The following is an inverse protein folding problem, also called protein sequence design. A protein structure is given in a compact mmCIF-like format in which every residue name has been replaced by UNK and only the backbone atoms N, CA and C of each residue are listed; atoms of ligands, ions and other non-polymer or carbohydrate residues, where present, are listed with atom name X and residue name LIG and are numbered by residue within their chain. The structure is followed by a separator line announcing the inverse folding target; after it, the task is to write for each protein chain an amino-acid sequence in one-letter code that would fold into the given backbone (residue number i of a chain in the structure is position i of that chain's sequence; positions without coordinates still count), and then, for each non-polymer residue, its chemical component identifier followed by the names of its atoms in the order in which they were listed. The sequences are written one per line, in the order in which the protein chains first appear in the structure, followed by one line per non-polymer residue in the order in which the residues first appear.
data_IF_300771263557
#
_entry.id   IF_300771263557
#
_cell.length_a   1.000
_cell.length_b   1.000
_cell.length_c   1.000
_cell.angle_alpha   90.00
_cell.angle_beta   90.00
_cell.angle_gamma   90.00
#
_symmetry.space_group_name_H-M   'P 1'
#
loop_
_entity.id
_entity.type
_entity.pdbx_description
1 polymer ?
#
# COMPACT_ATOMS: atom_id res chain seq x y z
N UNK A 1 5.97 -12.70 17.33
CA UNK A 1 6.59 -11.56 17.00
C UNK A 1 4.98 -10.54 17.45
N UNK A 2 4.95 -10.12 18.46
CA UNK A 2 3.79 -9.25 19.32
C UNK A 2 3.59 -8.07 18.03
N UNK A 3 2.49 -7.57 17.43
CA UNK A 3 2.14 -6.58 16.55
C UNK A 3 2.73 -5.34 17.19
N UNK A 4 3.45 -3.99 16.46
CA UNK A 4 3.65 -2.76 17.23
C UNK A 4 2.34 -1.97 16.94
N UNK A 5 1.84 -1.96 18.48
CA UNK A 5 0.84 -0.88 18.07
C UNK A 5 1.31 0.81 17.59
N UNK A 6 0.29 0.93 16.72
CA UNK A 6 0.07 2.09 15.97
C UNK A 6 0.71 3.28 17.17
N UNK A 7 2.54 3.55 16.82
CA UNK A 7 2.95 5.31 17.36
C UNK A 7 2.21 6.03 16.16
N UNK A 8 1.94 7.34 17.08
CA UNK A 8 0.76 8.34 16.81
C UNK A 8 1.27 9.10 16.12
N UNK A 9 3.15 8.89 15.60
CA UNK A 9 4.22 9.94 15.34
C UNK A 9 4.28 9.30 13.66
N UNK A 10 4.27 8.69 13.12
CA UNK A 10 4.64 8.11 11.86
C UNK A 10 3.76 6.90 11.65
N UNK A 11 2.46 7.64 10.82
CA UNK A 11 1.70 6.43 10.01
C UNK A 11 2.15 6.15 9.11
N UNK A 12 1.72 4.46 8.49
CA UNK A 12 1.97 3.76 7.60
C UNK A 12 0.90 3.67 6.89
N UNK A 13 0.77 4.02 5.80
CA UNK A 13 -0.55 3.73 3.98
C UNK A 13 -0.03 2.65 3.96
N UNK A 14 -1.09 2.22 3.17
CA UNK A 14 -0.42 0.91 2.15
C UNK A 14 -1.37 0.76 0.94
N UNK A 15 -0.76 0.53 -0.43
CA UNK A 15 -1.60 0.07 -1.33
C UNK A 15 -2.02 -1.13 -1.15
N UNK A 16 -2.21 -2.61 -0.96
CA UNK A 16 -2.14 -3.59 -0.75
C UNK A 16 -3.73 -3.83 -1.33
N UNK A 17 -4.40 -3.67 -0.58
CA UNK A 17 -6.48 -3.68 -1.11
C UNK A 17 -6.27 -3.10 -3.09
N UNK A 18 -5.20 -2.06 -3.53
CA UNK A 18 -5.72 -1.79 -4.57
C UNK A 18 -4.78 -2.66 -5.70
N UNK A 19 -3.82 -3.17 -5.13
CA UNK A 19 -2.18 -4.15 -6.21
C UNK A 19 -3.21 -5.29 -5.97
N UNK A 20 -3.65 -5.54 -5.01
CA UNK A 20 -4.52 -7.09 -4.94
C UNK A 20 -5.82 -7.09 -5.59
N UNK A 21 -6.71 -6.12 -5.65
CA UNK A 21 -7.50 -5.84 -6.74
C UNK A 21 -7.02 -6.11 -8.53
N UNK A 22 -5.88 -5.20 -8.71
CA UNK A 22 -5.66 -4.97 -10.02
C UNK A 22 -5.07 -6.41 -10.35
N UNK A 23 -4.81 -7.09 -9.63
CA UNK A 23 -4.09 -8.53 -9.91
C UNK A 23 -5.09 -9.45 -9.97
N UNK A 24 -6.85 -9.23 -9.72
CA UNK A 24 -7.54 -9.96 -9.41
C UNK A 24 -7.35 -10.87 -8.39
N UNK A 25 -6.65 -11.02 -7.33
CA UNK A 25 -6.28 -11.66 -5.79
C UNK A 25 -7.02 -11.77 -5.18
N UNK A 26 -7.31 -12.37 -4.39
CA UNK A 26 -8.16 -12.83 -3.06
C UNK A 26 -7.24 -12.69 -2.13
N UNK A 27 -7.41 -12.25 -0.86
CA UNK A 27 -6.61 -12.29 0.25
C UNK A 27 -6.25 -13.45 0.84
N UNK A 28 -6.66 -14.70 0.60
CA UNK A 28 -6.07 -16.09 0.96
C UNK A 28 -5.32 -16.63 0.02
N UNK A 29 -4.98 -15.74 -1.25
CA UNK A 29 -3.72 -15.98 -2.45
C UNK A 29 -2.84 -15.10 -1.87
N UNK A 30 -2.70 -14.03 -1.45
CA UNK A 30 -1.99 -13.01 -0.97
C UNK A 30 -0.92 -13.75 0.44
N UNK A 31 -1.80 -14.53 1.38
CA UNK A 31 -2.02 -14.61 2.36
C UNK A 31 -0.96 -15.92 2.22
N UNK A 32 -1.38 -16.85 1.22
CA UNK A 32 -0.71 -18.18 1.23
C UNK A 32 0.67 -17.61 0.31
N UNK A 33 1.15 -16.65 -0.46
CA UNK A 33 2.19 -16.32 -1.04
C UNK A 33 3.35 -15.51 0.20
N UNK A 34 2.46 -15.20 1.38
CA UNK A 34 3.31 -14.47 2.08
C UNK A 34 3.65 -15.26 3.52
N UNK A 35 3.04 -16.54 3.41
CA UNK A 35 2.87 -16.83 4.46
C UNK A 35 2.09 -16.80 5.91
N UNK A 36 1.15 -15.82 5.72
CA UNK A 36 0.35 -15.44 7.04
C UNK A 36 -1.02 -15.97 7.16
N UNK A 37 -1.79 -15.61 8.17
CA UNK A 37 -3.02 -15.82 7.98
C UNK A 37 -4.03 -14.88 7.06
N UNK A 38 -4.84 -15.16 6.64
CA UNK A 38 -5.75 -14.34 5.40
C UNK A 38 -6.10 -13.02 6.02
N UNK A 39 -6.80 -13.32 7.16
CA UNK A 39 -7.51 -12.19 8.55
C UNK A 39 -5.98 -11.14 8.82
N UNK A 40 -4.70 -11.31 8.49
CA UNK A 40 -3.49 -10.45 8.82
C UNK A 40 -3.57 -9.73 7.30
N UNK A 41 -4.01 -10.39 6.42
CA UNK A 41 -3.51 -9.24 4.92
C UNK A 41 -5.13 -8.74 5.41
N UNK A 42 -6.44 -8.65 5.68
CA UNK A 42 -7.25 -7.88 5.88
C UNK A 42 -7.02 -7.01 7.08
N UNK A 43 -6.45 -7.43 8.01
CA UNK A 43 -5.68 -6.25 8.71
C UNK A 43 -4.96 -5.55 8.33
N UNK A 44 -3.64 -5.86 7.87
CA UNK A 44 -2.57 -5.18 6.75
C UNK A 44 -3.73 -4.25 5.95
N UNK A 45 -4.69 -3.73 5.29
CA UNK A 45 -5.36 -3.28 4.07
C UNK A 45 -5.60 -2.10 5.00
N UNK A 46 -6.57 -2.57 6.40
CA UNK A 46 -7.20 -1.79 7.32
C UNK A 46 -6.23 -0.80 7.55
N UNK A 47 -4.95 -0.70 7.67
CA UNK A 47 -4.01 -0.17 8.43
C UNK A 47 -4.20 -0.60 9.91
N UNK A 48 -4.55 -1.27 10.59
CA UNK A 48 -5.11 -1.98 12.26
C UNK A 48 -3.52 -2.72 12.70
N UNK A 49 -2.74 -3.32 12.06
CA UNK A 49 -1.43 -3.27 12.25
C UNK A 49 -0.56 -3.06 11.34
N UNK A 50 0.92 -2.93 11.91
CA UNK A 50 1.95 -2.46 10.45
C UNK A 50 3.23 -3.81 10.56
N UNK A 51 2.95 -3.73 9.14
CA UNK A 51 3.77 -5.38 8.81
C UNK A 51 5.40 -5.60 9.40
N UNK A 52 6.00 -6.74 9.67
CA UNK A 52 7.41 -6.47 9.91
C UNK A 52 8.23 -6.12 8.78
N UNK A 53 9.36 -5.68 8.81
CA UNK A 53 10.16 -5.86 7.47
C UNK A 53 9.94 -6.36 7.08
N UNK A 54 10.20 -7.61 7.19
CA UNK A 54 10.12 -9.04 6.36
C UNK A 54 8.87 -9.34 5.44
N UNK A 55 7.81 -9.72 6.25
CA UNK A 55 6.76 -9.45 5.82
C UNK A 55 6.02 -8.20 4.56
N UNK A 56 6.81 -6.76 4.79
CA UNK A 56 6.60 -5.91 3.41
C UNK A 56 7.30 -5.88 2.42
N UNK A 57 9.07 -6.34 3.16
CA UNK A 57 9.66 -6.97 1.37
C UNK A 57 8.85 -7.71 0.59
N UNK A 58 8.41 -9.30 1.52
CA UNK A 58 7.62 -10.37 1.01
C UNK A 58 6.74 -10.07 0.47
N UNK A 59 5.68 -9.19 0.27
CA UNK A 59 4.21 -8.52 -0.21
C UNK A 59 5.37 -7.33 -1.32
N UNK A 60 6.51 -6.54 -1.22
CA UNK A 60 6.88 -6.15 -2.45
C UNK A 60 6.96 -6.78 -3.93
N UNK A 61 7.72 -8.12 -3.18
CA UNK A 61 7.88 -9.38 -3.98
C UNK A 61 6.85 -10.23 -4.82
N UNK A 62 5.91 -10.42 -4.14
CA UNK A 62 4.33 -10.77 -4.92
C UNK A 62 4.29 -9.96 -5.76
N UNK A 63 4.20 -8.40 -5.55
CA UNK A 63 3.70 -7.24 -6.37
C UNK A 63 5.01 -6.90 -7.25
N UNK A 64 6.22 -7.13 -7.66
CA UNK A 64 7.44 -6.86 -8.05
C UNK A 64 7.39 -5.60 -8.30
N UNK A 65 7.32 -4.61 -7.00
CA UNK A 65 7.10 -3.05 -7.03
C UNK A 65 7.90 -2.91 -5.41
N UNK A 66 8.54 -1.77 -5.14
CA UNK A 66 9.56 -1.10 -4.53
C UNK A 66 8.50 -0.78 -3.76
N UNK A 67 9.12 -0.84 -2.50
CA UNK A 67 8.63 -0.33 -0.95
C UNK A 67 7.71 0.78 -1.22
N UNK A 68 8.48 1.72 -1.65
CA UNK A 68 7.35 3.39 -1.63
C UNK A 68 6.09 3.25 -2.34
N UNK A 69 6.21 2.28 -3.77
CA UNK A 69 5.20 1.97 -4.28
C UNK A 69 3.54 1.58 -3.49
N UNK A 70 4.08 0.49 -2.62
CA UNK A 70 3.40 -0.72 -2.00
C UNK A 70 3.23 -0.03 -0.52
N UNK A 71 3.68 1.18 0.17
CA UNK A 71 3.45 1.66 1.46
C UNK A 71 4.16 3.17 1.66
N UNK A 72 3.21 4.12 2.12
CA UNK A 72 4.20 5.27 2.71
C UNK A 72 3.91 5.71 3.61
N UNK A 73 4.76 7.15 4.24
CA UNK A 73 4.42 7.76 5.41
C UNK A 73 3.36 8.60 5.14
N UNK A 74 2.94 8.84 3.74
CA UNK A 74 2.13 9.71 3.46
C UNK A 74 0.62 8.86 2.95
N UNK A 75 -0.76 9.52 3.00
CA UNK A 75 -1.49 8.69 2.08
C UNK A 75 -1.76 9.04 0.75
N UNK A 76 -1.96 8.43 0.20
CA UNK A 76 -1.86 7.42 -1.24
C UNK A 76 -2.92 8.34 -1.95
N UNK A 77 -2.90 9.40 -2.79
CA UNK A 77 -3.69 10.16 -3.68
C UNK A 77 -4.48 8.80 -4.42
N UNK A 78 -5.77 9.37 -4.97
CA UNK A 78 -6.72 8.80 -6.20
C UNK A 78 -5.76 8.66 -7.21
N UNK A 79 -5.59 7.36 -7.70
CA UNK A 79 -4.66 6.92 -8.88
C UNK A 79 -5.82 8.08 -10.31
N UNK A 80 -7.04 7.96 -9.88
CA UNK A 80 -7.73 8.92 -11.17
C UNK A 80 -7.11 10.41 -11.07
N UNK A 81 -7.21 11.38 -9.13
CA UNK A 81 -6.75 12.46 -9.27
C UNK A 81 -5.26 12.53 -9.85
N UNK A 82 -4.23 12.00 -9.45
CA UNK A 82 -3.01 12.07 -10.23
C UNK A 82 -2.61 11.72 -11.67
N UNK A 83 -3.50 10.98 -12.24
CA UNK A 83 -3.53 11.20 -14.00
C UNK A 83 -3.95 12.07 -14.42
N UNK A 84 -4.85 12.68 -14.08
CA UNK A 84 -6.08 14.03 -14.63
C UNK A 84 -5.32 15.23 -14.24
N UNK A 85 -4.47 15.31 -12.96
CA UNK A 85 -3.73 16.72 -12.53
C UNK A 85 -3.09 17.04 -13.67
N UNK A 86 -2.13 15.73 -14.30
CA UNK A 86 -1.57 16.14 -15.58
C UNK A 86 -1.68 16.59 -16.89
N UNK A 87 -3.06 16.60 -16.74
CA UNK A 87 -3.47 17.29 -18.01
C UNK A 87 -3.95 18.91 -17.74
N UNK A 88 -3.74 19.44 -16.33
CA UNK A 88 -4.05 21.14 -16.66
C UNK A 88 -2.74 21.73 -17.04
N UNK A 89 -2.84 22.04 -18.09
CA UNK A 89 -1.45 23.05 -18.87
C UNK A 89 -1.44 24.06 -17.48
N UNK A 90 -0.11 24.23 -17.00
CA UNK A 90 0.18 25.40 -16.34
C UNK A 90 -0.20 26.59 -17.11
N UNK A 91 -1.29 27.21 -16.33
CA UNK A 91 -1.89 28.48 -17.11
C UNK A 91 -0.86 29.57 -17.21
N UNK A 92 -0.34 30.33 -18.38
CA UNK A 92 1.44 30.69 -18.57
C UNK A 92 1.03 31.96 -17.50
N UNK A 93 2.48 31.75 -17.37
CA UNK A 93 2.89 32.81 -17.09
C UNK A 93 2.74 33.94 -17.60
N UNK A 94 2.18 35.50 -17.59
CA UNK A 94 2.43 36.53 -17.91
C UNK A 94 3.87 37.24 -17.51
N UNK A 95 4.81 37.43 -18.44
CA UNK A 95 5.65 38.67 -18.40
C UNK A 95 5.46 39.60 -18.97
#
# INVERSE_FOLDING_TARGET
MSPVKRGTTLPIHNRIGVLRAERRMTRAQLADFVEVNPQTVGALERGDHYPSLDLAMRICDVFGLPIEAVFSRTEFAPLSTEVYRRGRPEEGTPR
#
